data_IF_276498859110
#
_entry.id   IF_276498859110
#
_cell.length_a   1.000
_cell.length_b   1.000
_cell.length_c   1.000
_cell.angle_alpha   90.00
_cell.angle_beta   90.00
_cell.angle_gamma   90.00
#
_symmetry.space_group_name_H-M   'P 1'
#
loop_
_entity.id
_entity.type
_entity.pdbx_description
1 polymer ?
#
# COMPACT_ATOMS: atom_id res chain seq x y z
N UNK A 1 -12.27 12.69 4.39
CA UNK A 1 -12.05 11.15 3.46
C UNK A 1 -10.83 11.64 2.05
N UNK A 2 -9.73 11.17 2.37
CA UNK A 2 -8.94 11.21 0.91
C UNK A 2 -9.34 11.00 0.13
N UNK A 3 -9.26 11.38 -1.45
CA UNK A 3 -9.31 10.94 -2.46
C UNK A 3 -8.37 9.88 -2.85
N UNK A 4 -9.07 8.75 -2.85
CA UNK A 4 -7.76 7.36 -3.34
C UNK A 4 -7.43 7.48 -5.29
N UNK A 5 -6.25 8.36 -5.34
CA UNK A 5 -5.57 7.66 -6.19
C UNK A 5 -4.98 6.58 -7.23
N UNK A 6 -5.11 5.85 -7.92
CA UNK A 6 -4.46 4.28 -7.74
C UNK A 6 -3.52 4.48 -9.03
N UNK A 7 -2.35 4.72 -8.83
CA UNK A 7 -1.29 4.70 -10.27
C UNK A 7 -1.49 3.15 -11.37
N UNK A 8 -1.03 3.68 -12.25
CA UNK A 8 -0.59 2.12 -12.93
C UNK A 8 0.53 0.84 -12.74
N UNK A 9 1.03 1.69 -11.60
CA UNK A 9 2.20 0.21 -10.95
C UNK A 9 1.39 -0.16 -10.46
N UNK A 10 0.50 0.46 -9.35
CA UNK A 10 -0.33 -0.02 -8.12
C UNK A 10 -1.13 -1.05 -8.93
N UNK A 11 -2.01 -0.81 -10.37
CA UNK A 11 -3.02 -1.18 -10.60
C UNK A 11 -2.53 -2.99 -10.97
N UNK A 12 -1.17 -2.93 -12.06
CA UNK A 12 -0.60 -4.04 -12.59
C UNK A 12 0.05 -5.03 -11.46
N UNK A 13 0.73 -4.17 -10.20
CA UNK A 13 0.71 -5.14 -8.79
C UNK A 13 -0.39 -6.00 -8.36
N UNK A 14 -1.57 -5.14 -8.08
CA UNK A 14 -2.86 -5.96 -7.86
C UNK A 14 -3.38 -7.05 -8.57
N UNK A 15 -3.09 -6.88 -10.10
CA UNK A 15 -3.31 -7.89 -11.06
C UNK A 15 -3.13 -9.14 -10.53
N UNK A 16 -1.47 -9.10 -10.65
CA UNK A 16 -0.32 -9.71 -10.56
C UNK A 16 -0.98 -10.75 -9.31
N UNK A 17 -1.04 -10.07 -8.19
CA UNK A 17 -1.65 -10.60 -6.92
C UNK A 17 -2.71 -11.38 -6.93
N UNK A 18 -3.45 -10.51 -7.71
CA UNK A 18 -5.09 -11.43 -8.21
C UNK A 18 -5.02 -12.62 -8.92
N UNK A 19 -4.08 -12.52 -9.79
CA UNK A 19 -3.90 -14.07 -10.64
C UNK A 19 -3.10 -15.05 -9.72
N UNK A 20 -2.39 -14.73 -9.01
CA UNK A 20 -1.54 -15.60 -7.95
C UNK A 20 -2.59 -16.36 -7.14
N UNK A 21 -3.87 -15.70 -7.04
CA UNK A 21 -4.29 -16.56 -5.89
C UNK A 21 -4.17 -16.94 -4.28
N UNK A 22 -2.81 -16.33 -3.99
CA UNK A 22 -1.97 -16.75 -3.18
C UNK A 22 -2.12 -15.84 -2.06
N UNK A 23 -2.86 -14.52 -1.95
CA UNK A 23 -3.23 -13.81 -1.01
C UNK A 23 -4.67 -13.39 -0.77
N UNK A 24 -5.24 -12.64 0.26
CA UNK A 24 -6.29 -12.35 0.61
C UNK A 24 -6.66 -11.09 0.31
N UNK A 25 -7.27 -10.49 -1.00
CA UNK A 25 -7.75 -9.16 -1.35
C UNK A 25 -8.58 -8.28 -0.58
N UNK A 26 -9.26 -9.12 0.58
CA UNK A 26 -10.20 -8.40 1.43
C UNK A 26 -9.14 -7.70 2.09
N UNK A 27 -7.95 -8.38 2.42
CA UNK A 27 -7.10 -7.59 3.82
C UNK A 27 -6.33 -6.43 3.15
N UNK A 28 -6.00 -6.03 1.98
CA UNK A 28 -5.55 -5.12 1.22
C UNK A 28 -7.04 -4.22 1.22
N UNK A 29 -8.20 -3.93 0.52
CA UNK A 29 -9.04 -3.31 0.55
C UNK A 29 -9.27 -2.86 1.99
N UNK A 30 -9.46 -3.63 3.28
CA UNK A 30 -9.82 -2.93 4.80
C UNK A 30 -8.50 -1.99 4.68
N UNK A 31 -7.25 -2.10 4.74
CA UNK A 31 -5.92 -1.08 4.60
C UNK A 31 -6.28 -0.20 3.77
N UNK A 32 -6.74 -0.16 2.56
CA UNK A 32 -7.16 0.97 1.52
C UNK A 32 -8.12 1.78 1.90
N UNK A 33 -9.42 1.13 2.56
CA UNK A 33 -10.51 2.33 2.98
C UNK A 33 -10.35 2.93 4.67
N UNK A 34 -9.53 2.08 5.36
CA UNK A 34 -8.72 2.91 6.96
C UNK A 34 -7.95 3.80 6.40
N UNK A 35 -7.20 3.56 5.35
CA UNK A 35 -6.20 4.76 5.10
C UNK A 35 -7.16 5.84 4.18
N UNK A 36 -8.00 5.91 3.86
CA UNK A 36 -8.78 6.75 3.01
C UNK A 36 -9.65 7.62 3.81
N UNK A 37 -9.88 6.66 4.96
CA UNK A 37 -11.04 7.54 5.98
C UNK A 37 -10.01 8.05 7.18
N UNK A 38 -8.58 7.99 7.02
CA UNK A 38 -7.23 8.66 7.65
C UNK A 38 -7.90 8.15 9.24
N UNK A 39 -8.34 6.51 8.77
CA UNK A 39 -8.07 6.22 10.40
C UNK A 39 -6.90 5.64 11.00
N UNK A 40 -6.54 5.22 11.93
CA UNK A 40 -5.45 4.85 12.62
C UNK A 40 -5.27 3.47 12.07
N UNK A 41 -3.81 2.72 11.32
CA UNK A 41 -3.63 1.64 11.34
C UNK A 41 -2.83 0.90 11.87
N UNK A 42 -3.32 -0.28 12.86
CA UNK A 42 -3.18 -0.85 14.37
C UNK A 42 -0.90 -1.50 14.16
N UNK A 43 -0.42 -1.05 15.10
CA UNK A 43 0.96 -1.24 15.37
C UNK A 43 0.90 -2.44 14.20
N UNK A 44 0.65 -3.65 14.21
CA UNK A 44 0.77 -4.78 13.84
C UNK A 44 1.29 -4.43 12.37
N UNK A 45 0.64 -3.61 11.34
CA UNK A 45 0.84 -3.23 10.07
C UNK A 45 1.70 -2.59 9.85
N UNK A 46 2.71 -1.92 10.44
CA UNK A 46 4.42 -1.55 10.92
C UNK A 46 4.20 -0.36 9.90
N UNK A 47 2.73 0.56 9.66
CA UNK A 47 2.74 1.76 9.17
C UNK A 47 3.85 3.08 9.19
N UNK A 48 5.33 3.43 8.52
CA UNK A 48 6.20 4.50 8.98
C UNK A 48 6.80 4.82 7.74
N UNK A 49 7.30 6.11 7.62
CA UNK A 49 8.07 6.51 6.82
C UNK A 49 9.21 6.14 6.17
N UNK A 50 9.04 5.87 4.72
CA UNK A 50 10.31 5.42 3.88
C UNK A 50 11.34 6.74 4.10
N UNK A 51 12.69 6.20 3.54
CA UNK A 51 14.09 7.28 3.73
C UNK A 51 14.30 6.73 2.17
N UNK A 52 15.68 7.72 1.77
CA UNK A 52 16.10 7.64 1.12
C UNK A 52 15.49 7.99 -0.69
N UNK A 53 15.40 7.04 -1.46
CA UNK A 53 14.98 7.01 -2.86
C UNK A 53 13.10 7.64 -2.29
N UNK A 54 12.41 7.00 -1.16
CA UNK A 54 11.40 6.59 -1.38
C UNK A 54 11.36 8.11 -0.39
N UNK A 55 11.70 8.37 0.02
CA UNK A 55 11.53 10.22 0.73
C UNK A 55 9.86 11.15 0.72
N UNK A 56 9.28 10.58 1.71
CA UNK A 56 8.13 11.65 1.30
C UNK A 56 6.62 10.51 1.49
N UNK A 57 7.14 8.82 0.76
CA UNK A 57 6.04 7.74 0.76
C UNK A 57 6.10 7.51 2.28
N UNK A 58 5.12 6.46 2.53
CA UNK A 58 4.64 5.42 3.24
C UNK A 58 4.92 4.18 3.30
N UNK A 59 5.44 3.23 3.66
CA UNK A 59 5.08 1.94 3.96
C UNK A 59 4.07 0.87 5.08
N UNK A 60 3.48 0.61 4.56
CA UNK A 60 2.90 -0.60 5.85
C UNK A 60 2.59 -2.01 5.07
N UNK A 61 3.02 -2.96 5.73
CA UNK A 61 2.93 -4.44 6.00
C UNK A 61 1.28 -4.93 5.89
N UNK A 62 0.78 -5.72 5.24
CA UNK A 62 -0.56 -6.26 5.37
C UNK A 62 -0.17 -7.34 5.54
N UNK A 63 0.97 -8.42 4.85
CA UNK A 63 0.70 -9.61 5.56
C UNK A 63 2.99 -8.91 6.07
N UNK A 64 3.58 -10.43 6.55
CA UNK A 64 5.02 -10.19 6.53
C UNK A 64 5.86 -10.49 5.50
N UNK A 65 5.40 -10.34 4.25
CA UNK A 65 5.81 -10.60 2.40
C UNK A 65 4.91 -9.74 1.78
N UNK A 66 4.13 -8.73 2.44
CA UNK A 66 3.32 -8.22 1.82
C UNK A 66 2.95 -6.83 1.92
N UNK A 67 3.45 -5.55 0.75
CA UNK A 67 3.37 -4.31 1.38
C UNK A 67 2.97 -3.58 0.73
N UNK A 68 2.11 -2.47 0.75
CA UNK A 68 1.85 -1.47 0.66
C UNK A 68 2.32 -0.35 0.20
N UNK A 69 3.08 0.50 -0.63
CA UNK A 69 3.56 1.87 -0.44
C UNK A 69 2.43 2.78 -1.28
N UNK A 70 2.30 4.12 -0.22
CA UNK A 70 1.76 4.87 -0.57
C UNK A 70 1.89 6.48 -0.03
N UNK A 71 1.75 7.38 -0.90
CA UNK A 71 2.13 8.63 0.13
C UNK A 71 0.60 9.67 -0.55
N UNK A 72 0.82 10.59 0.86
CA UNK A 72 -0.49 11.37 1.17
C UNK A 72 0.11 13.27 0.43
N UNK A 73 -0.76 13.46 -0.24
CA UNK A 73 -0.32 15.16 -1.08
C UNK A 73 -2.09 15.95 -0.92
N UNK A 74 -2.01 16.86 -0.11
CA UNK A 74 -3.10 17.61 0.21
C UNK A 74 -4.35 16.59 0.58
N UNK A 75 -5.15 16.76 -0.20
CA UNK A 75 -6.41 15.94 -0.10
C UNK A 75 -6.37 14.33 -0.83
N UNK A 76 -5.82 14.09 -1.44
CA UNK A 76 -5.23 12.89 -2.21
C UNK A 76 -4.23 12.25 -1.59
N UNK A 77 -4.75 10.77 -1.48
CA UNK A 77 -3.87 9.33 -1.22
C UNK A 77 -3.62 8.45 -2.54
N UNK A 78 -2.42 8.30 -2.90
CA UNK A 78 -1.74 8.09 -3.68
C UNK A 78 -1.49 6.17 -3.87
N UNK A 79 -1.97 5.65 -3.71
CA UNK A 79 -1.73 4.14 -3.61
C UNK A 79 -0.15 3.70 -4.59
N UNK A 80 0.66 3.77 -4.21
CA UNK A 80 1.81 4.18 -5.56
C UNK A 80 2.27 2.23 -6.24
N UNK A 81 2.11 1.44 -5.20
CA UNK A 81 2.81 0.48 -5.22
C UNK A 81 2.69 -1.15 -3.80
N UNK A 82 2.50 -2.18 -4.54
CA UNK A 82 1.60 -3.46 -3.59
C UNK A 82 2.57 -4.69 -3.70
N UNK A 83 3.56 -5.49 -3.09
CA UNK A 83 4.00 -6.47 -3.52
C UNK A 83 4.53 -7.23 -2.72
N UNK A 84 5.80 -7.86 -2.41
CA UNK A 84 6.81 -8.67 -1.80
C UNK A 84 7.95 -7.69 -1.45
N UNK A 85 8.38 -7.94 -0.65
CA UNK A 85 9.88 -6.63 -0.51
C UNK A 85 10.71 -6.90 -1.59
N UNK A 86 10.78 -8.46 -2.36
CA UNK A 86 11.73 -8.41 -3.52
C UNK A 86 11.24 -7.44 -4.46
N UNK A 87 9.80 -7.63 -4.57
CA UNK A 87 9.03 -7.13 -5.93
C UNK A 87 9.52 -5.60 -5.92
N UNK A 88 9.83 -5.07 -4.49
CA UNK A 88 9.67 -3.27 -4.25
C UNK A 88 11.07 -2.87 -4.11
N UNK A 89 11.80 -3.48 -3.21
CA UNK A 89 13.02 -2.70 -3.28
C UNK A 89 14.49 -3.92 -3.93
N UNK A 90 13.95 -4.85 -4.86
CA UNK A 90 15.20 -5.05 -5.40
C UNK A 90 15.10 -5.02 -6.92
#
# INVERSE_FOLDING_TARGET
MLKPYYTRQFNKDLDKIKKSGQKDIEKLKFILTKLVNQEHLDHKYKDHKLIGNYKGCRECHIEPDWLLIYTIENDTIFFERTGSHSELFE
#
